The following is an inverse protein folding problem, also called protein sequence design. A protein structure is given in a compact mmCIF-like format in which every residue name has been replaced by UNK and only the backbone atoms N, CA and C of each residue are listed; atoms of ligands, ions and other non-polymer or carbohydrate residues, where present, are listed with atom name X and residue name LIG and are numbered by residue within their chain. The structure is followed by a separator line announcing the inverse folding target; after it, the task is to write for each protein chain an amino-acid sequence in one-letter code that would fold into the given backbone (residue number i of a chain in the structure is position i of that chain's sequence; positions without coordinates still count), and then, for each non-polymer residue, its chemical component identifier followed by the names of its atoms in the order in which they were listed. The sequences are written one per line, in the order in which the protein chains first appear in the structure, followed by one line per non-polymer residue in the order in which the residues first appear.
data_IF_084082042192
#
_entry.id   IF_084082042192
#
_cell.length_a   1.000
_cell.length_b   1.000
_cell.length_c   1.000
_cell.angle_alpha   90.00
_cell.angle_beta   90.00
_cell.angle_gamma   90.00
#
_symmetry.space_group_name_H-M   'P 1'
#
loop_
_entity.id
_entity.type
_entity.pdbx_description
1 polymer ?
#
# COMPACT_ATOMS: atom_id res chain seq x y z
N UNK A 1 38.48 41.11 5.46
CA UNK A 1 37.43 39.95 5.15
C UNK A 1 36.94 40.21 6.19
N UNK A 2 35.39 40.51 6.18
CA UNK A 2 34.36 40.59 7.25
C UNK A 2 33.79 39.30 7.40
N UNK A 3 33.36 38.26 8.63
CA UNK A 3 32.61 37.71 8.95
C UNK A 3 30.88 37.98 8.22
N UNK A 4 30.68 36.92 7.32
CA UNK A 4 29.02 36.96 7.58
C UNK A 4 28.27 36.79 8.62
N UNK A 5 27.61 37.79 8.95
CA UNK A 5 26.45 37.10 9.78
C UNK A 5 25.47 36.22 9.35
N UNK A 6 25.33 35.18 9.88
CA UNK A 6 24.44 34.42 9.72
C UNK A 6 22.91 34.85 10.79
N UNK A 7 21.95 35.94 10.02
CA UNK A 7 21.33 35.95 11.05
C UNK A 7 20.25 34.97 11.19
N UNK A 8 19.59 34.64 12.57
CA UNK A 8 18.72 33.92 13.05
C UNK A 8 17.19 34.30 12.29
N UNK A 9 16.56 33.18 11.83
CA UNK A 9 15.35 33.38 11.53
C UNK A 9 14.21 34.06 12.33
N UNK A 10 13.65 34.83 11.59
CA UNK A 10 12.17 35.74 12.88
C UNK A 10 11.84 34.83 13.55
N UNK A 11 11.18 35.07 14.94
CA UNK A 11 10.31 34.30 15.40
C UNK A 11 9.07 33.23 15.00
N UNK A 12 8.83 34.01 14.11
CA UNK A 12 7.41 33.34 13.52
C UNK A 12 7.74 32.10 12.56
N UNK A 13 8.93 32.19 11.38
CA UNK A 13 9.57 31.32 11.35
C UNK A 13 10.03 29.93 12.20
N UNK A 14 10.64 30.44 13.14
CA UNK A 14 10.94 29.44 14.69
C UNK A 14 9.85 28.39 15.20
N UNK A 15 8.85 29.14 15.33
CA UNK A 15 7.10 28.94 15.44
C UNK A 15 6.24 28.22 14.82
N UNK A 16 6.26 28.54 13.38
CA UNK A 16 5.66 27.48 12.31
C UNK A 16 6.84 26.43 12.57
N UNK A 17 8.11 26.58 12.20
CA UNK A 17 9.17 24.90 12.28
C UNK A 17 9.04 24.36 13.33
N UNK A 18 8.36 24.63 14.50
CA UNK A 18 8.53 23.96 15.87
C UNK A 18 7.00 23.38 15.48
N UNK A 19 6.37 23.80 15.16
CA UNK A 19 4.34 22.98 14.70
C UNK A 19 4.90 22.22 13.61
N UNK A 20 5.64 22.15 12.89
CA UNK A 20 6.18 20.69 11.39
C UNK A 20 6.59 19.96 12.66
N UNK A 21 7.32 20.26 13.10
CA UNK A 21 8.19 19.21 13.46
C UNK A 21 7.30 18.79 14.79
N UNK A 22 6.72 18.93 15.81
CA UNK A 22 5.93 18.61 16.56
C UNK A 22 4.78 17.32 16.15
N UNK A 23 3.85 18.14 14.77
CA UNK A 23 3.28 17.42 13.50
C UNK A 23 3.89 15.92 13.27
N UNK A 24 5.00 16.00 12.62
CA UNK A 24 5.39 15.27 12.57
C UNK A 24 5.83 13.68 13.03
N UNK A 25 6.42 14.62 14.65
CA UNK A 25 6.77 13.75 15.47
C UNK A 25 5.53 12.76 16.23
N UNK A 26 4.83 13.35 15.96
CA UNK A 26 3.02 12.52 16.32
C UNK A 26 2.73 11.26 15.05
N UNK A 27 2.96 12.05 13.73
CA UNK A 27 2.55 10.91 12.65
C UNK A 27 3.69 9.63 12.59
N UNK A 28 5.14 10.11 12.74
CA UNK A 28 6.06 9.26 13.01
C UNK A 28 5.66 7.76 14.48
N UNK A 29 5.48 8.62 15.72
CA UNK A 29 4.89 7.46 16.61
C UNK A 29 3.43 6.82 16.61
N UNK A 30 2.85 8.03 16.03
CA UNK A 30 1.02 6.99 15.33
C UNK A 30 1.44 5.99 14.49
N UNK A 31 2.35 6.00 13.21
CA UNK A 31 2.57 4.77 12.60
C UNK A 31 3.07 3.89 13.24
N UNK A 32 4.21 3.95 14.00
CA UNK A 32 5.09 2.48 14.54
C UNK A 32 3.57 2.18 15.70
N UNK A 33 3.03 3.34 16.37
CA UNK A 33 2.00 2.27 17.44
C UNK A 33 1.09 1.55 16.72
N UNK A 34 0.22 1.89 15.56
CA UNK A 34 -0.73 1.73 14.72
C UNK A 34 -0.16 0.12 13.98
N UNK A 35 0.90 0.19 13.56
CA UNK A 35 1.69 -0.64 12.83
C UNK A 35 2.20 -1.86 13.82
N UNK A 36 1.99 -1.76 15.40
CA UNK A 36 2.89 -2.95 16.13
C UNK A 36 1.48 -3.11 16.72
N UNK A 37 0.29 -2.57 17.28
CA UNK A 37 -0.90 -3.08 17.74
C UNK A 37 -2.36 -2.54 16.87
N UNK A 38 -2.49 -2.45 16.07
CA UNK A 38 -3.81 -1.77 15.20
C UNK A 38 -4.45 -0.71 15.54
N UNK A 39 -5.09 -0.33 15.18
CA UNK A 39 -5.98 0.68 15.60
C UNK A 39 -6.91 0.69 16.70
N UNK A 40 -7.36 -0.52 17.25
CA UNK A 40 -8.23 -0.57 17.57
C UNK A 40 -7.45 -0.63 19.33
N UNK A 41 -6.34 -1.36 19.35
CA UNK A 41 -5.72 -1.44 20.55
C UNK A 41 -4.67 -0.65 21.08
N UNK A 42 -4.01 0.22 19.86
CA UNK A 42 -3.64 1.67 20.45
C UNK A 42 -3.73 2.89 20.77
N UNK A 43 -3.48 3.11 22.15
CA UNK A 43 -3.79 4.27 22.91
C UNK A 43 -3.53 5.56 22.41
N UNK A 44 -4.08 6.85 22.08
CA UNK A 44 -3.43 8.17 22.16
C UNK A 44 -2.39 8.84 22.92
N UNK A 45 -2.67 8.09 24.19
CA UNK A 45 -1.31 8.38 25.09
C UNK A 45 -0.23 7.56 25.07
N UNK A 46 -0.33 6.50 24.41
CA UNK A 46 1.07 5.47 24.04
C UNK A 46 1.71 6.30 22.84
N UNK A 47 0.57 6.96 21.92
CA UNK A 47 1.49 7.38 20.93
C UNK A 47 2.21 9.03 21.34
N UNK A 48 1.63 9.60 22.08
CA UNK A 48 2.05 10.95 22.66
C UNK A 48 3.02 10.88 24.00
N UNK A 49 3.35 9.81 24.37
CA UNK A 49 4.33 9.32 25.24
C UNK A 49 5.74 9.01 24.31
N UNK A 50 5.57 8.33 23.26
CA UNK A 50 6.68 8.10 22.51
C UNK A 50 6.82 9.06 21.22
N UNK A 51 6.29 10.13 21.03
CA UNK A 51 6.11 11.32 20.49
C UNK A 51 6.67 12.13 21.03
N UNK A 52 6.85 11.93 22.41
CA UNK A 52 7.82 12.88 23.39
C UNK A 52 6.89 14.16 23.31
N UNK A 53 5.64 14.04 23.54
CA UNK A 53 4.53 15.30 23.60
C UNK A 53 3.18 15.46 24.32
N UNK A 54 2.76 16.34 24.80
CA UNK A 54 1.56 16.49 25.76
C UNK A 54 0.73 16.21 24.63
N UNK A 55 -0.47 15.27 25.44
CA UNK A 55 -1.73 14.21 24.69
C UNK A 55 -2.18 15.23 24.34
N UNK A 56 -2.79 16.72 24.67
CA UNK A 56 -3.15 17.74 24.04
C UNK A 56 -2.95 17.76 23.16
N UNK A 57 -1.51 17.99 22.45
CA UNK A 57 -0.91 18.27 21.04
C UNK A 57 -1.49 17.47 20.10
N UNK A 58 -1.86 16.20 20.28
CA UNK A 58 -1.89 15.65 19.31
C UNK A 58 -3.88 15.84 18.73
N UNK A 59 -4.29 16.16 20.17
CA UNK A 59 -5.81 16.97 20.09
C UNK A 59 -5.76 17.67 18.95
N UNK A 60 -4.83 18.49 19.50
CA UNK A 60 -4.59 20.10 18.63
C UNK A 60 -4.70 19.81 17.24
N UNK A 61 -3.59 18.93 16.90
CA UNK A 61 -2.93 18.57 15.43
C UNK A 61 -4.40 17.98 14.65
N UNK A 62 -5.37 16.94 15.23
CA UNK A 62 -5.55 15.59 14.21
C UNK A 62 -7.16 15.71 14.86
N UNK A 63 -7.33 16.46 15.80
CA UNK A 63 -8.92 16.12 16.56
C UNK A 63 -8.91 14.90 16.90
N UNK A 64 -8.70 14.18 16.30
CA UNK A 64 -9.53 12.04 16.51
C UNK A 64 -8.29 11.32 16.45
N UNK A 65 -8.55 9.95 16.87
CA UNK A 65 -7.79 9.27 16.85
C UNK A 65 -7.86 8.79 14.90
N UNK A 66 -9.03 8.85 14.59
CA UNK A 66 -9.50 8.43 13.27
C UNK A 66 -8.96 9.08 12.12
N UNK A 67 -9.01 10.40 12.14
CA UNK A 67 -7.97 11.49 11.54
C UNK A 67 -6.64 11.39 11.35
N UNK A 68 -6.00 10.99 12.81
CA UNK A 68 -4.30 10.85 13.04
C UNK A 68 -4.35 9.02 12.29
N UNK A 69 -5.00 8.33 12.08
CA UNK A 69 -4.90 7.24 11.49
C UNK A 69 -5.23 7.52 9.91
N UNK A 70 -5.93 8.22 9.64
CA UNK A 70 -6.20 8.31 8.22
C UNK A 70 -4.55 9.49 7.33
N UNK A 71 -4.50 10.17 8.42
CA UNK A 71 -3.16 10.94 8.11
C UNK A 71 -2.06 10.29 7.80
N UNK A 72 -2.08 9.24 8.84
CA UNK A 72 -0.64 8.08 8.69
C UNK A 72 -1.27 7.03 7.58
N UNK A 73 -2.21 6.66 6.73
CA UNK A 73 -2.03 5.95 5.87
C UNK A 73 -2.15 7.03 4.48
N UNK A 74 -2.53 8.24 4.48
CA UNK A 74 -2.55 9.16 3.38
C UNK A 74 -1.59 9.28 2.08
N UNK A 75 0.20 9.36 2.83
CA UNK A 75 1.26 8.72 1.70
C UNK A 75 0.75 7.51 0.41
N UNK A 76 -0.16 6.49 1.02
CA UNK A 76 -0.48 5.79 -0.23
C UNK A 76 -0.97 5.81 -0.73
N UNK A 77 -2.25 6.75 -0.74
CA UNK A 77 -3.09 6.61 -1.47
C UNK A 77 -2.55 7.51 -3.11
N UNK A 78 -1.73 8.56 -3.34
CA UNK A 78 -1.50 8.14 -4.42
C UNK A 78 -0.63 7.77 -5.27
N UNK A 79 0.35 6.35 -4.34
CA UNK A 79 0.88 6.19 -5.25
C UNK A 79 -0.08 4.71 -5.49
N UNK A 80 -1.27 3.70 -4.93
CA UNK A 80 -1.94 3.26 -5.07
C UNK A 80 -2.76 3.76 -6.39
N UNK A 81 -3.29 4.95 -6.30
CA UNK A 81 -4.01 5.42 -7.28
C UNK A 81 -3.00 5.34 -8.81
N UNK A 82 -1.69 6.21 -8.79
CA UNK A 82 -0.89 5.36 -9.81
C UNK A 82 -0.81 4.48 -10.30
N UNK A 83 -0.58 3.52 -9.35
CA UNK A 83 -0.51 1.95 -10.15
C UNK A 83 -1.63 1.57 -10.18
N UNK A 84 -2.68 1.84 -10.02
CA UNK A 84 -4.14 1.22 -10.73
C UNK A 84 -4.34 1.46 -12.14
N UNK A 85 -3.84 2.77 -12.52
CA UNK A 85 -3.88 3.65 -13.75
C UNK A 85 -3.01 3.17 -14.70
N UNK A 86 -1.77 1.90 -14.22
CA UNK A 86 -1.02 1.15 -15.16
C UNK A 86 -1.73 0.11 -16.14
N UNK A 87 -3.23 -0.13 -15.49
CA UNK A 87 -4.18 -1.00 -16.19
C UNK A 87 -5.16 -0.13 -16.89
N UNK A 88 -5.03 0.06 -18.17
CA UNK A 88 -6.37 0.57 -19.02
C UNK A 88 -6.11 -0.52 -19.93
N UNK A 89 -7.10 -0.19 -20.44
CA UNK A 89 -7.39 -1.32 -21.74
C UNK A 89 -6.61 -0.98 -23.55
N UNK A 90 -6.08 0.39 -23.53
CA UNK A 90 -5.08 -0.21 -24.56
C UNK A 90 -3.83 -0.17 -24.08
N UNK A 91 -3.49 -1.03 -23.01
CA UNK A 91 -2.16 -1.35 -22.95
C UNK A 91 -2.09 -2.53 -23.54
N UNK A 92 -0.80 -2.67 -23.46
CA UNK A 92 -0.20 -4.34 -23.85
C UNK A 92 -0.33 -4.62 -22.36
N UNK A 93 -1.43 -5.50 -21.98
CA UNK A 93 -1.51 -6.35 -21.00
C UNK A 93 -0.19 -7.30 -20.74
N UNK A 94 0.97 -7.84 -21.29
CA UNK A 94 1.98 -8.08 -20.22
C UNK A 94 3.07 -6.78 -19.94
N UNK A 95 3.19 -5.86 -20.25
CA UNK A 95 3.95 -5.11 -20.17
C UNK A 95 3.02 -4.17 -18.45
N UNK A 96 1.86 -3.77 -18.74
CA UNK A 96 0.56 -3.42 -18.09
C UNK A 96 0.91 -3.79 -17.04
N UNK A 97 0.42 -5.48 -16.71
CA UNK A 97 0.76 -6.38 -15.29
C UNK A 97 2.02 -6.46 -15.04
N UNK A 98 2.94 -6.48 -15.65
CA UNK A 98 4.35 -6.22 -15.15
C UNK A 98 4.73 -5.03 -14.46
N UNK A 99 4.45 -3.90 -14.88
CA UNK A 99 4.34 -2.98 -14.57
C UNK A 99 3.78 -2.55 -13.41
N UNK A 100 2.77 -2.92 -13.21
CA UNK A 100 1.03 -2.81 -12.18
C UNK A 100 2.29 -3.92 -10.81
N UNK A 101 2.74 -4.56 -10.69
CA UNK A 101 3.14 -5.75 -9.89
C UNK A 101 4.42 -4.75 -9.15
N UNK A 102 4.97 -4.59 -10.28
CA UNK A 102 6.35 -3.96 -9.95
C UNK A 102 5.92 -2.75 -8.49
N UNK A 103 4.92 -1.96 -9.40
CA UNK A 103 4.77 0.02 -8.75
C UNK A 103 3.81 -0.98 -7.45
N UNK A 104 3.59 -1.87 -7.43
CA UNK A 104 2.72 -2.27 -5.83
C UNK A 104 3.80 -3.00 -5.09
N UNK A 105 4.99 -3.64 -5.75
CA UNK A 105 5.53 -4.16 -4.79
C UNK A 105 7.32 -2.64 -4.37
N UNK A 106 7.16 -1.88 -5.04
CA UNK A 106 7.92 -0.69 -4.74
C UNK A 106 7.09 0.49 -3.56
N UNK A 107 5.72 0.24 -3.55
CA UNK A 107 4.64 0.99 -2.54
C UNK A 107 5.23 0.25 -1.43
N UNK A 108 5.14 -1.10 -1.17
CA UNK A 108 5.57 -2.13 -0.23
C UNK A 108 6.83 -1.70 0.40
N UNK A 109 7.77 -1.41 -0.45
CA UNK A 109 9.30 -1.28 0.26
C UNK A 109 9.37 0.02 0.22
N UNK A 110 8.85 1.10 -0.06
CA UNK A 110 9.05 2.58 0.35
C UNK A 110 8.26 2.99 1.46
N UNK A 111 6.93 2.02 1.66
CA UNK A 111 6.11 2.23 2.74
C UNK A 111 5.52 1.25 3.73
N UNK A 112 6.53 0.43 4.37
CA UNK A 112 6.30 -1.05 5.06
C UNK A 112 5.42 -1.16 6.22
N UNK A 113 5.54 -0.31 6.97
CA UNK A 113 4.62 0.37 8.20
C UNK A 113 3.19 0.75 8.01
N UNK A 114 3.04 1.31 7.04
CA UNK A 114 2.14 1.73 5.94
C UNK A 114 0.84 0.90 5.78
N UNK A 115 1.57 -0.15 4.45
CA UNK A 115 1.21 -0.85 4.01
C UNK A 115 0.39 -1.82 4.76
N UNK A 116 1.23 -2.53 5.71
CA UNK A 116 1.06 -3.49 6.93
C UNK A 116 -0.24 -2.84 7.79
N UNK A 117 -0.35 -1.69 8.13
CA UNK A 117 -1.39 -0.90 8.71
C UNK A 117 -2.38 -0.79 7.71
N UNK A 118 -2.45 -0.76 5.99
CA UNK A 118 -3.65 -0.45 5.60
C UNK A 118 -4.14 -2.20 5.06
N UNK A 119 -2.76 -2.99 4.86
CA UNK A 119 -3.46 -4.41 4.92
C UNK A 119 -4.04 -5.12 5.75
N UNK A 120 -4.11 -5.17 6.92
CA UNK A 120 -4.70 -4.92 8.61
C UNK A 120 -5.96 -4.33 8.36
N UNK A 121 -6.21 -3.35 7.51
CA UNK A 121 -7.41 -2.42 8.13
C UNK A 121 -8.60 -2.82 6.34
N UNK A 122 -7.87 -3.56 5.84
CA UNK A 122 -8.87 -4.49 4.84
C UNK A 122 -9.18 -5.78 5.22
N UNK A 123 -8.07 -6.35 6.23
CA UNK A 123 -8.56 -7.64 6.67
C UNK A 123 -9.44 -7.49 7.56
N UNK A 124 -10.22 -6.27 7.92
CA UNK A 124 -11.11 -6.29 9.32
C UNK A 124 -12.60 -4.76 8.56
N UNK A 125 -12.18 -5.36 7.30
CA UNK A 125 -13.20 -4.37 6.60
C UNK A 125 -13.32 -2.70 6.01
N UNK A 126 -12.15 -2.13 5.91
CA UNK A 126 -11.78 -0.57 6.04
C UNK A 126 -12.86 0.34 6.81
N UNK A 127 -13.08 0.06 7.91
CA UNK A 127 -14.02 0.49 8.59
C UNK A 127 -13.15 1.51 9.12
N UNK A 128 -11.91 1.82 9.76
CA UNK A 128 -11.76 3.30 10.11
C UNK A 128 -10.98 4.22 8.64
N UNK A 129 -11.05 3.35 7.67
CA UNK A 129 -10.74 4.09 6.76
C UNK A 129 -12.00 5.78 5.71
N UNK A 130 -11.53 6.99 5.95
CA UNK A 130 -12.95 7.66 5.41
C UNK A 130 -13.71 7.43 4.08
N UNK A 131 -15.01 7.68 4.25
CA UNK A 131 -15.91 7.39 3.35
C UNK A 131 -15.68 7.44 1.93
N UNK A 132 -14.72 8.59 1.79
CA UNK A 132 -14.40 9.11 0.38
C UNK A 132 -12.76 7.96 -0.06
N UNK A 133 -12.29 7.62 0.87
CA UNK A 133 -10.80 6.60 0.43
C UNK A 133 -11.70 5.43 0.05
N UNK A 134 -12.97 4.59 0.75
CA UNK A 134 -13.45 3.88 0.90
C UNK A 134 -14.29 3.77 -1.01
N UNK A 135 -14.76 4.65 -0.91
CA UNK A 135 -15.19 5.35 -2.76
C UNK A 135 -14.28 5.05 -3.71
N UNK A 136 -12.69 5.94 -3.37
CA UNK A 136 -12.16 5.85 -4.25
C UNK A 136 -11.50 4.13 -4.69
N UNK A 137 -10.91 3.52 -3.80
CA UNK A 137 -10.41 2.09 -3.99
C UNK A 137 -11.48 1.33 -4.17
N UNK A 138 -12.97 1.44 -4.25
CA UNK A 138 -13.85 0.57 -4.89
C UNK A 138 -13.86 1.31 -6.44
N UNK A 139 -13.52 2.48 -6.94
CA UNK A 139 -13.58 2.45 -8.15
C UNK A 139 -12.42 2.28 -8.97
N UNK A 140 -11.25 2.03 -8.13
CA UNK A 140 -10.06 2.15 -8.83
C UNK A 140 -10.39 0.41 -8.97
N UNK A 141 -10.55 -0.56 -7.98
CA UNK A 141 -10.96 -1.98 -8.43
C UNK A 141 -11.78 -2.04 -9.41
N UNK A 142 -12.78 -1.60 -9.49
CA UNK A 142 -14.11 -1.55 -10.50
C UNK A 142 -13.32 -1.18 -11.57
N UNK A 143 -12.71 -0.09 -12.20
CA UNK A 143 -11.37 0.18 -12.88
C UNK A 143 -10.53 -0.60 -13.48
N UNK A 144 -10.05 -1.54 -12.99
CA UNK A 144 -9.25 -2.56 -13.20
C UNK A 144 -9.63 -3.39 -13.52
N UNK A 145 -11.10 -4.01 -12.53
CA UNK A 145 -11.60 -5.34 -13.19
C UNK A 145 -11.89 -5.16 -14.30
N UNK A 146 -12.73 -4.20 -14.85
CA UNK A 146 -12.96 -3.43 -16.29
C UNK A 146 -11.90 -3.92 -17.52
N UNK A 147 -10.80 -3.16 -16.93
CA UNK A 147 -9.69 -3.32 -17.93
C UNK A 147 -9.25 -5.48 -18.02
N UNK A 148 -9.11 -5.71 -16.89
CA UNK A 148 -8.73 -6.62 -17.24
C UNK A 148 -10.00 -7.86 -18.24
N UNK A 149 -11.17 -7.72 -17.42
CA UNK A 149 -12.25 -8.29 -18.65
C UNK A 149 -12.42 -7.88 -20.02
N UNK A 150 -12.01 -6.79 -20.02
CA UNK A 150 -11.75 -6.33 -21.80
C UNK A 150 -10.89 -6.68 -22.47
N UNK A 151 -9.72 -7.00 -22.21
CA UNK A 151 -8.98 -7.97 -22.30
C UNK A 151 -8.56 -9.38 -22.35
N UNK A 152 -9.69 -10.03 -21.71
CA UNK A 152 -9.99 -11.64 -21.95
C UNK A 152 -11.17 -11.40 -22.97
N UNK A 153 -12.10 -10.78 -22.76
CA UNK A 153 -13.03 -10.42 -24.04
C UNK A 153 -12.69 -10.06 -25.38
N UNK A 154 -11.32 -9.46 -25.46
CA UNK A 154 -10.87 -9.49 -26.84
C UNK A 154 -9.61 -10.26 -27.24
N UNK A 155 -9.25 -11.29 -25.85
CA UNK A 155 -8.73 -12.75 -26.33
C UNK A 155 -7.18 -12.26 -26.18
N UNK A 156 -6.63 -11.01 -25.71
CA UNK A 156 -5.19 -10.87 -25.01
C UNK A 156 -4.74 -11.20 -24.24
N UNK A 157 -5.66 -11.78 -22.97
CA UNK A 157 -5.20 -12.64 -21.78
C UNK A 157 -6.22 -14.02 -21.80
N UNK A 158 -5.97 -14.81 -21.14
CA UNK A 158 -6.54 -15.96 -20.97
C UNK A 158 -7.77 -15.42 -19.97
N UNK A 159 -8.93 -16.51 -20.42
CA UNK A 159 -10.05 -16.39 -19.39
C UNK A 159 -9.92 -16.90 -17.55
N UNK A 160 -9.42 -15.73 -17.10
CA UNK A 160 -9.37 -15.84 -15.83
C UNK A 160 -10.45 -15.03 -14.87
N UNK A 161 -10.61 -14.77 -14.05
CA UNK A 161 -11.49 -14.27 -13.62
C UNK A 161 -10.73 -12.98 -12.76
N UNK A 162 -10.86 -11.62 -13.51
CA UNK A 162 -10.11 -10.96 -12.83
C UNK A 162 -10.40 -10.19 -11.69
N UNK A 163 -11.17 -10.72 -10.70
CA UNK A 163 -11.20 -10.37 -9.45
C UNK A 163 -10.40 -11.46 -8.70
N UNK A 164 -10.03 -12.35 -8.77
CA UNK A 164 -9.26 -13.37 -8.48
C UNK A 164 -7.76 -13.38 -8.96
N UNK A 165 -7.67 -12.53 -10.07
CA UNK A 165 -6.22 -12.22 -9.94
C UNK A 165 -5.70 -10.79 -9.54
N UNK A 166 -6.37 -10.04 -9.54
CA UNK A 166 -6.23 -8.52 -8.58
C UNK A 166 -6.19 -9.46 -7.32
N UNK A 167 -6.81 -10.21 -6.67
CA UNK A 167 -6.77 -10.37 -5.15
C UNK A 167 -5.51 -11.47 -4.94
N UNK A 168 -5.15 -11.70 -6.11
CA UNK A 168 -3.73 -12.99 -6.10
C UNK A 168 -2.60 -12.07 -5.56
N UNK A 169 -2.70 -11.20 -6.94
CA UNK A 169 -1.16 -9.91 -7.30
C UNK A 169 -1.36 -9.11 -6.06
N UNK A 170 -2.41 -8.98 -5.21
CA UNK A 170 -2.63 -8.30 -3.87
C UNK A 170 -1.95 -8.63 -2.59
N UNK A 171 -3.00 -10.03 -2.48
CA UNK A 171 -2.34 -10.88 -1.57
C UNK A 171 -0.88 -11.06 -1.59
N UNK A 172 0.02 -11.49 -2.48
CA UNK A 172 1.15 -11.70 -2.99
C UNK A 172 2.04 -10.55 -2.83
N UNK A 173 2.00 -9.45 -3.21
CA UNK A 173 2.23 -8.08 -3.28
C UNK A 173 2.35 -7.11 -1.50
N UNK A 174 0.89 -7.43 -1.14
CA UNK A 174 0.36 -6.46 -0.16
C UNK A 174 0.94 -7.30 1.18
N UNK A 175 0.92 -8.77 1.28
CA UNK A 175 1.48 -9.37 2.69
C UNK A 175 3.07 -9.98 2.71
N UNK A 176 3.55 -9.51 1.48
CA UNK A 176 5.12 -9.28 1.92
C UNK A 176 5.78 -8.84 2.89
N UNK A 177 5.64 -7.76 3.34
CA UNK A 177 6.25 -7.00 4.14
C UNK A 177 6.14 -7.25 5.69
N UNK A 178 4.70 -7.69 5.53
CA UNK A 178 3.79 -8.28 6.93
C UNK A 178 4.50 -9.55 7.47
N UNK A 179 5.33 -10.55 6.54
CA UNK A 179 5.40 -11.89 7.04
C UNK A 179 7.03 -11.77 6.96
N UNK A 180 7.28 -11.31 7.33
CA UNK A 180 8.95 -10.89 8.22
C UNK A 180 9.62 -12.27 8.76
N UNK A 181 8.45 -12.50 9.36
CA UNK A 181 9.34 -13.87 10.26
C UNK A 181 9.28 -15.09 9.50
N UNK A 182 8.28 -15.61 8.41
CA UNK A 182 7.79 -16.55 7.99
C UNK A 182 9.17 -16.38 6.46
N UNK A 183 9.36 -15.06 6.20
CA UNK A 183 10.26 -14.67 5.17
C UNK A 183 11.08 -15.03 5.55
N UNK A 184 11.64 -14.99 7.14
CA UNK A 184 13.05 -15.19 7.52
C UNK A 184 13.84 -17.04 7.52
N UNK A 185 12.25 -17.42 8.15
CA UNK A 185 12.02 -18.87 8.25
C UNK A 185 12.96 -19.59 6.77
N UNK A 186 11.81 -18.99 6.24
CA UNK A 186 12.25 -19.56 4.21
C UNK A 186 13.39 -19.55 3.67
N UNK A 187 14.23 -18.38 4.16
CA UNK A 187 15.03 -17.82 3.64
C UNK A 187 16.62 -17.85 4.40
N UNK A 188 16.52 -18.16 5.64
CA UNK A 188 17.42 -18.20 6.57
C UNK A 188 17.73 -16.90 7.06
N UNK A 189 16.90 -15.73 6.72
CA UNK A 189 17.17 -14.35 6.59
C UNK A 189 16.23 -13.50 6.64
N UNK A 190 16.27 -12.33 7.42
CA UNK A 190 14.76 -11.43 7.21
C UNK A 190 15.02 -10.71 5.45
N UNK A 191 13.98 -10.68 5.33
CA UNK A 191 13.64 -9.43 4.10
C UNK A 191 14.61 -8.92 3.50
N UNK A 192 15.59 -8.08 2.67
CA UNK A 192 16.12 -7.21 2.29
C UNK A 192 16.00 -6.67 0.93
N UNK A 193 16.43 -5.14 0.49
CA UNK A 193 15.54 -4.64 -0.08
C UNK A 193 15.95 -5.50 -1.80
N UNK A 194 16.52 -5.79 -2.05
CA UNK A 194 17.51 -7.11 -3.02
C UNK A 194 15.64 -7.94 -3.54
N UNK A 195 15.32 -8.28 -2.33
CA UNK A 195 14.13 -9.60 -2.26
C UNK A 195 12.96 -8.71 -2.92
N UNK A 196 12.78 -7.77 -2.85
CA UNK A 196 11.58 -6.88 -3.38
C UNK A 196 11.36 -7.45 -4.93
N UNK A 197 12.42 -6.65 -5.46
CA UNK A 197 12.76 -7.01 -7.04
C UNK A 197 13.04 -8.34 -7.14
N UNK A 198 13.47 -9.41 -6.49
CA UNK A 198 13.39 -10.93 -6.68
C UNK A 198 11.67 -11.30 -6.91
N UNK A 199 11.18 -11.15 -5.93
CA UNK A 199 9.62 -11.44 -6.09
C UNK A 199 9.06 -10.82 -6.83
N UNK A 200 9.19 -9.41 -7.15
CA UNK A 200 8.69 -8.80 -7.80
C UNK A 200 8.66 -9.31 -9.57
N UNK A 201 9.86 -10.03 -9.95
CA UNK A 201 10.10 -10.69 -10.86
C UNK A 201 9.61 -12.25 -11.04
N UNK A 202 9.50 -12.64 -9.94
CA UNK A 202 8.92 -14.20 -10.10
C UNK A 202 7.57 -13.83 -10.04
N UNK A 203 6.66 -13.29 -9.23
CA UNK A 203 5.43 -12.90 -9.29
C UNK A 203 5.24 -12.40 -10.65
N UNK A 204 5.61 -11.74 -11.75
CA UNK A 204 5.42 -10.79 -12.23
C UNK A 204 5.25 -12.69 -13.44
N UNK A 205 6.32 -13.72 -13.33
CA UNK A 205 6.71 -14.50 -14.81
C UNK A 205 5.26 -15.70 -13.87
N UNK A 206 4.76 -15.70 -13.03
CA UNK A 206 3.74 -16.70 -12.46
C UNK A 206 2.65 -15.77 -12.76
N UNK A 207 2.05 -14.69 -12.69
CA UNK A 207 1.10 -14.35 -13.77
C UNK A 207 1.40 -13.85 -15.08
N UNK A 208 2.47 -13.95 -15.59
CA UNK A 208 2.30 -13.61 -16.82
C UNK A 208 2.34 -15.53 -18.00
N UNK A 209 2.82 -16.50 -16.75
CA UNK A 209 2.37 -17.53 -17.45
C UNK A 209 1.25 -17.94 -17.59
N UNK A 210 0.34 -17.12 -16.56
CA UNK A 210 -1.03 -17.84 -16.03
C UNK A 210 -2.44 -17.03 -16.77
N UNK A 211 -1.57 -16.03 -17.02
CA UNK A 211 -2.61 -14.75 -17.39
C UNK A 211 -2.70 -14.61 -19.21
N UNK A 212 -1.43 -14.81 -19.84
CA UNK A 212 -1.18 -14.90 -21.70
C UNK A 212 -1.43 -15.93 -22.14
N UNK A 213 -2.22 -16.05 -23.30
CA UNK A 213 -2.73 -16.86 -24.04
C UNK A 213 -1.65 -17.87 -24.15
N UNK A 214 -1.64 -19.07 -24.17
CA UNK A 214 -0.55 -20.25 -24.12
C UNK A 214 -1.07 -20.61 -25.62
N UNK A 215 0.26 -21.05 -26.64
CA UNK A 215 -0.17 -21.52 -27.75
C UNK A 215 0.08 -22.67 -27.95
N UNK A 216 -0.66 -23.40 -26.80
CA UNK A 216 -0.35 -25.16 -26.84
C UNK A 216 -2.02 -25.12 -26.83
N UNK A 217 -2.02 -26.27 -27.67
CA UNK A 217 -3.14 -27.16 -27.57
C UNK A 217 -2.97 -27.86 -26.48
N UNK A 218 -3.88 -27.57 -25.18
CA UNK A 218 -4.70 -28.62 -24.24
C UNK A 218 -4.92 -27.49 -22.45
N UNK A 219 -6.21 -26.92 -23.24
CA UNK A 219 -6.97 -26.40 -22.46
C UNK A 219 -7.61 -27.07 -21.31
N UNK A 220 -6.69 -26.78 -19.90
CA UNK A 220 -7.61 -27.37 -18.91
C UNK A 220 -9.00 -26.64 -19.17
N UNK A 221 -10.00 -27.75 -18.99
CA UNK A 221 -11.48 -27.39 -19.00
C UNK A 221 -11.67 -26.41 -17.84
N UNK A 222 -12.51 -24.95 -18.03
CA UNK A 222 -12.64 -24.48 -17.23
C UNK A 222 -13.55 -25.13 -15.82
N UNK A 223 -12.78 -25.08 -14.44
CA UNK A 223 -14.03 -25.40 -13.69
C UNK A 223 -14.78 -24.76 -13.32
N UNK A 224 -15.90 -25.15 -13.36
CA UNK A 224 -17.83 -24.86 -12.81
C UNK A 224 -17.32 -24.10 -12.01
N UNK A 225 -17.98 -22.94 -11.40
CA UNK A 225 -17.46 -21.92 -9.92
C UNK A 225 -18.17 -22.85 -9.10
N UNK A 226 -17.78 -22.84 -8.16
CA UNK A 226 -18.11 -23.54 -6.86
C UNK A 226 -19.60 -21.99 -6.13
N UNK A 227 -20.40 -22.48 -6.27
CA UNK A 227 -21.74 -21.62 -5.17
C UNK A 227 -21.21 -21.90 -4.36
N UNK A 228 -20.87 -20.73 -3.53
CA UNK A 228 -20.83 -19.95 -2.06
C UNK A 228 -22.27 -19.65 -1.83
#
# INVERSE_FOLDING_TARGET
MAPVQTSAPAPATRERRSRVRHRQLILDAARDEFAARGFSACQTLDIALRAGVPKANLYYYFHTKENLYAEVLQPLLEPLRQASLLLHQDADPALALKAYIQARMQIVQGFPLRSKILCSELLHGAQQLPATWRASLEEQNRSEVACLRSWAERGLIAAVDPGHLLLFIGAATQTYPTLGWQIALLNGQAAQAADFQAVANTLTRMVLAGALPTSHPGSIQAARPLAI
#
